data_IF_874647197022
#
_entry.id   IF_874647197022
#
_cell.length_a   1.000
_cell.length_b   1.000
_cell.length_c   1.000
_cell.angle_alpha   90.00
_cell.angle_beta   90.00
_cell.angle_gamma   90.00
#
_symmetry.space_group_name_H-M   'P 1'
#
loop_
_entity.id
_entity.type
_entity.pdbx_description
1 polymer ?
#
# COMPACT_ATOMS: atom_id res chain seq x y z
N UNK A 1 6.93 -2.81 9.14
CA UNK A 1 6.37 -1.79 8.30
C UNK A 1 4.82 -2.24 7.65
N UNK A 2 3.50 -1.80 7.19
CA UNK A 2 2.80 -2.17 6.23
C UNK A 2 2.72 -1.29 5.06
N UNK A 3 2.62 -1.41 3.95
CA UNK A 3 2.39 -0.65 3.08
C UNK A 3 1.31 -0.53 2.54
N UNK A 4 0.14 0.60 2.19
CA UNK A 4 -1.18 0.78 1.78
C UNK A 4 -0.90 1.00 0.36
N UNK A 5 -1.63 0.55 -0.72
CA UNK A 5 -1.33 0.69 -2.21
C UNK A 5 -2.72 1.68 -2.34
N UNK A 6 -2.47 3.02 -2.13
CA UNK A 6 -3.51 3.52 -2.40
C UNK A 6 -4.00 3.85 -3.73
N UNK A 7 -5.24 3.61 -4.59
CA UNK A 7 -5.45 3.41 -5.62
C UNK A 7 -7.11 4.18 -5.91
N UNK A 8 -7.07 5.15 -6.56
CA UNK A 8 -8.59 5.59 -7.02
C UNK A 8 -9.46 4.31 -7.42
N UNK A 9 -10.76 4.32 -6.79
CA UNK A 9 -11.45 3.10 -7.03
C UNK A 9 -12.12 2.46 -7.96
N UNK A 10 -12.08 4.05 -9.17
CA UNK A 10 -12.66 3.70 -10.73
C UNK A 10 -11.64 3.21 -10.97
N UNK A 11 -10.03 3.19 -10.67
CA UNK A 11 -9.06 2.92 -11.58
C UNK A 11 -8.92 1.89 -11.30
N UNK A 12 -9.59 1.41 -9.66
CA UNK A 12 -9.24 0.07 -9.29
C UNK A 12 -10.14 -0.83 -9.98
N UNK A 13 -11.05 -0.37 -10.30
CA UNK A 13 -12.28 -1.71 -10.98
C UNK A 13 -12.29 -1.33 -12.49
N UNK A 14 -11.69 -0.79 -13.26
CA UNK A 14 -10.97 -0.43 -14.42
C UNK A 14 -9.93 -1.50 -14.96
N UNK A 15 -9.22 -1.70 -14.09
CA UNK A 15 -7.89 -2.81 -13.31
C UNK A 15 -8.61 -3.85 -13.76
N UNK A 16 -9.34 -4.44 -12.38
CA UNK A 16 -9.90 -5.44 -11.85
C UNK A 16 -10.56 -5.95 -13.50
N UNK A 17 -11.60 -5.18 -13.73
CA UNK A 17 -12.29 -5.76 -15.43
C UNK A 17 -11.08 -6.38 -16.19
N UNK A 18 -10.17 -5.38 -16.39
CA UNK A 18 -8.86 -5.65 -18.15
C UNK A 18 -8.58 -7.07 -17.92
N UNK A 19 -7.98 -6.96 -16.26
CA UNK A 19 -7.29 -8.30 -15.82
C UNK A 19 -8.32 -9.47 -15.93
N UNK A 20 -9.28 -9.92 -16.18
CA UNK A 20 -10.24 -11.31 -16.18
C UNK A 20 -10.56 -11.78 -17.27
N UNK A 21 -10.44 -12.71 -17.48
CA UNK A 21 -10.30 -13.92 -18.30
C UNK A 21 -12.04 -14.33 -18.58
N UNK A 22 -12.30 -14.18 -17.71
CA UNK A 22 -13.57 -14.80 -17.43
C UNK A 22 -14.67 -13.77 -16.83
N UNK A 23 -16.16 -13.98 -16.75
CA UNK A 23 -16.80 -13.08 -16.42
C UNK A 23 -17.51 -12.93 -14.71
N UNK A 24 -16.86 -14.35 -14.31
CA UNK A 24 -17.40 -14.34 -12.72
C UNK A 24 -16.99 -13.11 -11.56
N UNK A 25 -17.65 -12.04 -11.51
CA UNK A 25 -17.53 -11.11 -10.45
C UNK A 25 -17.56 -11.94 -9.05
N UNK A 26 -16.15 -11.71 -8.36
CA UNK A 26 -16.31 -12.05 -7.32
C UNK A 26 -17.38 -11.20 -6.55
N UNK A 27 -17.09 -11.45 -4.71
CA UNK A 27 -17.87 -10.70 -3.81
C UNK A 27 -17.37 -9.53 -3.63
N UNK A 28 -16.55 -9.16 -3.96
CA UNK A 28 -15.96 -7.54 -3.54
C UNK A 28 -16.44 -6.74 -4.63
N UNK A 29 -16.30 -7.29 -6.08
CA UNK A 29 -16.58 -6.31 -7.33
C UNK A 29 -18.31 -6.15 -7.39
N UNK A 30 -19.01 -7.02 -7.24
CA UNK A 30 -20.79 -7.01 -6.65
C UNK A 30 -21.03 -5.84 -5.60
N UNK A 31 -20.00 -5.49 -5.02
CA UNK A 31 -20.28 -4.47 -4.03
C UNK A 31 -20.14 -2.92 -4.77
N UNK A 32 -19.40 -2.89 -5.60
CA UNK A 32 -19.11 -1.78 -6.63
C UNK A 32 -18.13 -0.86 -6.13
N UNK A 33 -18.21 0.54 -6.72
CA UNK A 33 -17.89 2.18 -6.35
C UNK A 33 -17.57 1.90 -4.85
N UNK A 34 -18.68 2.11 -4.33
CA UNK A 34 -19.52 2.99 -3.16
C UNK A 34 -18.46 1.93 -1.98
N UNK A 35 -18.20 0.47 -2.24
CA UNK A 35 -17.67 -0.22 -1.78
C UNK A 35 -16.23 -0.09 -1.52
N UNK A 36 -15.57 0.19 -2.10
CA UNK A 36 -13.94 0.07 -3.09
C UNK A 36 -14.11 1.53 -2.10
N UNK A 37 -14.52 2.83 -2.36
CA UNK A 37 -14.78 4.15 -1.79
C UNK A 37 -14.51 3.98 -0.08
N UNK A 38 -15.55 3.13 0.30
CA UNK A 38 -15.34 2.89 1.67
C UNK A 38 -13.80 1.94 2.62
N UNK A 39 -13.60 1.50 1.64
CA UNK A 39 -12.42 0.32 1.73
C UNK A 39 -10.86 1.39 2.13
N UNK A 40 -11.08 2.45 0.96
CA UNK A 40 -9.78 3.07 0.35
C UNK A 40 -9.95 4.07 1.60
N UNK A 41 -11.35 4.75 1.88
CA UNK A 41 -11.01 5.46 3.25
C UNK A 41 -11.03 5.13 4.79
N UNK A 42 -10.97 3.89 4.92
CA UNK A 42 -10.71 3.22 5.83
C UNK A 42 -8.88 2.71 6.24
N UNK A 43 -8.22 2.62 5.05
CA UNK A 43 -6.75 2.61 4.98
C UNK A 43 -6.14 3.83 5.17
N UNK A 44 -6.66 4.75 4.63
CA UNK A 44 -6.46 6.24 4.56
C UNK A 44 -6.15 6.83 6.10
N UNK A 45 -7.52 6.40 6.71
CA UNK A 45 -7.73 6.75 8.30
C UNK A 45 -6.78 5.92 9.33
N UNK A 46 -6.48 4.96 8.84
CA UNK A 46 -5.34 3.85 9.65
C UNK A 46 -4.16 4.26 9.64
N UNK A 47 -3.41 4.61 8.17
CA UNK A 47 -2.55 5.29 8.10
C UNK A 47 -2.38 6.70 8.98
N UNK A 48 -3.53 7.68 8.82
CA UNK A 48 -3.27 8.91 9.27
C UNK A 48 -2.93 8.81 10.73
N UNK A 49 -3.60 7.65 11.11
CA UNK A 49 -3.31 7.66 13.08
C UNK A 49 -2.11 6.82 13.08
N UNK A 50 -1.50 5.85 12.41
CA UNK A 50 -0.47 5.12 11.94
C UNK A 50 0.77 4.95 11.21
N UNK A 51 0.81 6.64 11.17
CA UNK A 51 1.95 6.79 10.33
C UNK A 51 3.44 6.36 10.31
N UNK A 52 3.91 6.08 11.61
CA UNK A 52 5.28 5.33 11.90
C UNK A 52 5.26 3.86 11.64
N UNK A 53 4.01 3.58 11.17
CA UNK A 53 3.99 1.94 11.12
C UNK A 53 3.51 1.67 9.67
N UNK A 54 2.38 2.65 9.58
CA UNK A 54 1.82 2.05 7.81
C UNK A 54 2.09 3.42 6.67
N UNK A 55 2.46 2.80 5.71
CA UNK A 55 2.81 4.31 4.46
C UNK A 55 2.31 3.58 3.65
N UNK A 56 1.99 4.58 3.10
CA UNK A 56 0.66 5.04 1.80
C UNK A 56 2.23 5.15 0.06
N UNK A 57 1.76 4.27 -0.57
CA UNK A 57 2.15 4.48 -1.66
C UNK A 57 1.12 4.24 -2.58
N UNK A 58 1.66 5.62 -3.74
CA UNK A 58 0.68 5.77 -4.72
C UNK A 58 0.17 4.68 -5.97
N UNK A 59 -0.51 4.13 -5.52
CA UNK A 59 -0.73 2.72 -6.89
C UNK A 59 -1.07 3.47 -8.21
N UNK A 60 -1.31 4.50 -8.81
CA UNK A 60 -2.27 5.56 -9.98
C UNK A 60 -0.85 5.01 -10.90
N UNK A 61 0.29 4.44 -11.31
CA UNK A 61 1.18 5.19 -12.19
C UNK A 61 1.16 3.65 -12.55
N UNK A 62 2.31 3.02 -13.76
CA UNK A 62 2.36 1.99 -14.22
C UNK A 62 2.93 0.66 -13.03
N UNK A 63 3.06 -0.20 -13.76
CA UNK A 63 3.53 -1.48 -12.84
C UNK A 63 5.43 -0.89 -12.08
N UNK A 64 6.01 -0.82 -13.48
CA UNK A 64 7.68 -0.49 -12.85
C UNK A 64 7.25 1.42 -11.86
N UNK A 65 6.36 1.92 -12.04
CA UNK A 65 6.26 3.34 -11.51
C UNK A 65 6.28 2.59 -9.64
N UNK A 66 5.18 2.07 -9.50
CA UNK A 66 4.64 1.84 -8.53
C UNK A 66 5.73 1.03 -7.62
N UNK A 67 6.53 -0.57 -8.17
CA UNK A 67 7.37 -0.73 -7.88
C UNK A 67 8.65 0.00 -7.25
N UNK A 68 8.75 0.77 -8.11
CA UNK A 68 9.85 1.87 -7.50
C UNK A 68 9.82 2.92 -6.72
N UNK A 69 8.67 3.15 -6.58
CA UNK A 69 8.28 3.45 -5.17
C UNK A 69 8.08 2.97 -3.76
N UNK A 70 7.87 1.76 -4.36
CA UNK A 70 7.91 0.64 -3.21
C UNK A 70 9.10 0.74 -2.53
N UNK A 71 10.09 0.08 -4.02
CA UNK A 71 11.59 -0.19 -3.28
C UNK A 71 12.17 0.86 -2.81
N UNK A 72 11.86 2.41 -2.74
CA UNK A 72 12.27 3.32 -2.21
C UNK A 72 11.81 3.48 -0.87
N UNK A 73 10.66 3.31 -0.72
CA UNK A 73 9.88 3.09 0.99
C UNK A 73 10.48 2.02 1.60
N UNK A 74 10.96 0.70 1.01
CA UNK A 74 11.40 -0.26 1.60
C UNK A 74 12.91 0.00 2.12
N UNK A 75 13.93 0.27 1.37
CA UNK A 75 15.16 0.71 1.50
C UNK A 75 15.50 1.65 2.55
N UNK A 76 14.47 2.97 2.77
CA UNK A 76 14.50 4.09 4.06
C UNK A 76 13.87 3.02 4.94
N UNK A 77 13.00 2.42 5.12
CA UNK A 77 12.42 1.52 6.22
C UNK A 77 13.90 0.45 6.77
N UNK A 78 14.59 -0.35 5.50
CA UNK A 78 15.73 -0.96 6.45
C UNK A 78 16.98 0.00 7.00
N UNK A 79 17.54 0.92 6.24
CA UNK A 79 18.31 2.01 6.53
C UNK A 79 18.00 2.05 7.84
N UNK A 80 16.74 2.76 8.59
CA UNK A 80 16.65 2.75 9.59
C UNK A 80 16.93 1.88 10.58
N UNK A 81 16.31 1.04 10.50
CA UNK A 81 16.19 -0.47 11.05
C UNK A 81 17.71 -0.34 11.33
N UNK A 82 19.18 -0.74 10.00
CA UNK A 82 19.89 -0.85 10.20
C UNK A 82 20.70 0.20 11.51
N UNK A 83 20.31 1.25 11.28
CA UNK A 83 21.06 1.95 12.32
C UNK A 83 20.56 2.02 13.43
N UNK A 84 19.04 1.85 14.04
CA UNK A 84 18.89 1.35 15.62
C UNK A 84 19.49 -0.10 15.79
N UNK A 85 19.77 -0.97 15.07
CA UNK A 85 20.81 -2.00 15.18
C UNK A 85 22.29 -1.58 15.83
N UNK A 86 22.25 -0.95 15.14
CA UNK A 86 23.98 -0.67 15.21
C UNK A 86 24.03 0.28 17.06
N UNK A 87 23.18 1.54 17.17
CA UNK A 87 23.27 2.35 18.09
C UNK A 87 22.88 1.71 19.29
N UNK A 88 22.16 0.17 19.40
CA UNK A 88 22.18 -0.57 20.72
C UNK A 88 23.10 -1.56 20.93
N UNK A 89 24.03 -2.18 20.18
CA UNK A 89 24.78 -2.85 20.26
C UNK A 89 26.20 -2.03 20.94
N UNK A 90 25.83 -0.50 20.80
CA UNK A 90 27.16 0.19 21.79
C UNK A 90 27.29 0.78 22.87
N UNK A 91 25.70 0.16 23.51
CA UNK A 91 25.48 0.56 24.83
C UNK A 91 25.32 -0.78 25.66
N UNK A 92 26.16 -1.63 25.49
CA UNK A 92 25.93 -1.89 26.62
C UNK A 92 27.68 -2.54 27.12
N UNK A 93 28.00 -1.42 28.37
CA UNK A 93 29.21 -1.61 29.18
C UNK A 93 28.62 -1.07 30.35
#
# INVERSE_FOLDING_TARGET
>A
MTLVLDLNPRLALRRAHARRASPSADGFEREGLRFLARVRRGYMSLALANPARIKLVNAAGKPDEVEAEIAKVVEDFLRRESKHRGVRADRGF
#
